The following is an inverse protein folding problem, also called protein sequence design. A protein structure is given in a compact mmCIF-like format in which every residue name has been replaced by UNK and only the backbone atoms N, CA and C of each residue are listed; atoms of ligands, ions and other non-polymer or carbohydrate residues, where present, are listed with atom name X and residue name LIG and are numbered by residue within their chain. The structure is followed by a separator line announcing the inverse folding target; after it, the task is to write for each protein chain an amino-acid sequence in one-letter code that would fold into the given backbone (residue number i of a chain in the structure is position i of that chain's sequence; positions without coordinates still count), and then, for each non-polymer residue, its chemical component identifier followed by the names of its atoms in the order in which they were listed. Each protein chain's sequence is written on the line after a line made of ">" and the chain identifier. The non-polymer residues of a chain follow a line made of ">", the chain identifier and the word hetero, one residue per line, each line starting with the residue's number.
data_IF_146452029845
#
_entry.id   IF_146452029845
#
_cell.length_a   1.000
_cell.length_b   1.000
_cell.length_c   1.000
_cell.angle_alpha   90.00
_cell.angle_beta   90.00
_cell.angle_gamma   90.00
#
_symmetry.space_group_name_H-M   'P 1'
#
loop_
_entity.id
_entity.type
_entity.pdbx_description
1 polymer ?
#
# COMPACT_ATOMS: atom_id res chain seq x y z
N UNK A 1 4.85 -10.99 -3.05
CA UNK A 1 6.06 -10.24 -3.60
C UNK A 1 7.42 -9.52 -2.54
N UNK A 2 6.37 -8.91 -1.17
CA UNK A 2 7.80 -8.61 -0.36
C UNK A 2 8.60 -9.80 0.26
N UNK A 3 7.07 -11.27 0.52
CA UNK A 3 8.01 -12.73 1.00
C UNK A 3 8.55 -13.35 -0.04
N UNK A 4 8.03 -13.11 -1.09
CA UNK A 4 8.82 -13.47 -2.53
C UNK A 4 10.35 -12.93 -2.69
N UNK A 5 10.51 -11.95 -2.70
CA UNK A 5 11.97 -11.23 -3.04
C UNK A 5 12.64 -11.40 -2.32
N UNK A 6 13.34 -11.93 -1.15
CA UNK A 6 14.01 -11.72 -0.30
C UNK A 6 13.94 -13.22 1.00
N UNK A 7 15.56 -12.72 2.00
CA UNK A 7 15.20 -13.81 3.16
C UNK A 7 14.33 -12.98 4.20
N UNK A 8 13.28 -12.80 4.17
CA UNK A 8 11.93 -12.62 5.38
C UNK A 8 11.57 -13.24 5.72
N UNK A 9 11.93 -14.49 5.59
CA UNK A 9 10.93 -15.92 6.00
C UNK A 9 10.71 -15.78 7.84
N UNK A 10 11.32 -14.69 8.45
CA UNK A 10 11.07 -14.68 9.64
C UNK A 10 10.58 -13.51 9.91
N UNK A 11 9.17 -12.56 9.35
CA UNK A 11 8.85 -11.89 9.68
C UNK A 11 7.89 -12.52 9.96
N UNK A 12 6.42 -12.07 10.89
CA UNK A 12 5.17 -12.50 11.13
C UNK A 12 4.04 -12.76 9.58
N UNK A 13 4.13 -11.42 9.06
CA UNK A 13 3.87 -11.63 7.24
C UNK A 13 3.71 -12.46 6.64
N UNK A 14 5.36 -13.11 6.64
CA UNK A 14 5.57 -13.70 5.82
C UNK A 14 5.86 -15.50 6.02
N UNK A 15 5.25 -15.81 7.30
CA UNK A 15 4.90 -17.03 8.11
C UNK A 15 4.08 -18.14 6.93
N UNK A 16 4.01 -19.15 6.79
CA UNK A 16 3.55 -20.37 5.82
C UNK A 16 1.83 -20.38 6.70
N UNK A 17 0.44 -19.79 6.08
CA UNK A 17 -0.30 -19.63 6.87
C UNK A 17 -0.83 -18.57 7.64
N UNK A 18 -0.13 -18.03 6.80
CA UNK A 18 -0.58 -16.19 7.50
C UNK A 18 -1.90 -15.29 6.89
N UNK A 19 -1.76 -15.97 5.32
CA UNK A 19 -3.16 -15.96 4.47
C UNK A 19 -3.12 -14.47 4.16
N UNK A 20 -2.01 -13.53 3.85
CA UNK A 20 -1.64 -12.28 4.08
C UNK A 20 -2.21 -12.05 2.05
N UNK A 21 -2.72 -12.00 2.11
CA UNK A 21 -2.73 -11.20 -0.10
C UNK A 21 -2.27 -9.61 0.12
N UNK A 22 -2.94 -8.64 -0.40
CA UNK A 22 -2.68 -7.28 -0.42
C UNK A 22 -2.58 -6.82 1.15
N UNK A 23 -1.65 -6.40 1.60
CA UNK A 23 -1.72 -5.84 3.03
C UNK A 23 -1.37 -4.46 2.80
N UNK A 24 -1.78 -3.53 3.77
CA UNK A 24 -1.38 -2.14 3.93
C UNK A 24 0.05 -2.28 4.08
N UNK A 25 0.61 -1.20 2.55
CA UNK A 25 2.11 -0.78 3.06
C UNK A 25 2.48 0.86 3.89
N UNK A 26 1.65 1.40 3.69
CA UNK A 26 1.52 2.96 4.50
C UNK A 26 0.49 3.78 3.62
N UNK A 27 0.09 5.44 3.95
CA UNK A 27 -0.30 6.31 3.56
C UNK A 27 0.40 7.09 3.84
N UNK A 28 1.12 7.56 2.78
CA UNK A 28 1.94 8.64 2.44
C UNK A 28 1.52 10.12 1.79
N UNK A 29 1.75 10.98 2.50
CA UNK A 29 1.51 12.69 1.88
C UNK A 29 2.37 12.67 0.86
N UNK A 30 1.43 13.55 -0.42
CA UNK A 30 1.99 14.38 -1.51
C UNK A 30 2.49 14.95 -2.02
N UNK A 31 3.32 15.74 -2.56
CA UNK A 31 2.67 16.81 -3.04
C UNK A 31 2.92 16.60 -4.75
N UNK A 32 2.76 17.92 -5.42
CA UNK A 32 1.89 18.10 -7.42
C UNK A 32 3.24 17.18 -7.57
N UNK A 33 5.03 17.70 -6.72
CA UNK A 33 5.77 16.99 -7.10
C UNK A 33 6.67 16.73 -6.17
N UNK A 34 7.47 15.79 -5.99
CA UNK A 34 8.15 14.60 -4.77
C UNK A 34 6.93 14.92 -3.67
N UNK A 35 7.59 14.10 -2.70
CA UNK A 35 6.97 13.83 -1.35
C UNK A 35 7.48 14.53 -0.32
N UNK A 36 7.06 14.52 0.73
CA UNK A 36 7.91 14.33 2.09
C UNK A 36 8.22 13.42 3.03
N UNK A 37 9.17 13.33 3.66
CA UNK A 37 9.46 11.93 4.21
C UNK A 37 9.98 12.62 5.33
N UNK A 38 10.16 11.97 6.40
CA UNK A 38 11.00 12.06 8.03
C UNK A 38 10.69 13.46 8.75
N UNK A 39 9.58 13.61 8.57
CA UNK A 39 9.25 15.33 8.90
C UNK A 39 9.84 15.58 10.41
N UNK A 40 10.10 16.51 10.98
CA UNK A 40 10.37 16.89 12.55
C UNK A 40 8.73 16.52 13.47
N UNK A 41 8.63 15.86 14.07
CA UNK A 41 8.00 15.80 14.80
C UNK A 41 7.72 15.68 16.87
N UNK A 42 7.37 16.15 17.74
CA UNK A 42 7.42 16.00 18.71
C UNK A 42 7.43 14.47 19.20
N UNK A 43 6.10 13.66 18.25
CA UNK A 43 6.09 12.25 18.49
C UNK A 43 6.48 11.50 17.38
N UNK A 44 8.00 11.14 17.93
CA UNK A 44 8.75 10.36 16.88
C UNK A 44 8.09 9.17 17.31
N UNK A 45 7.61 8.38 17.83
CA UNK A 45 7.40 7.06 18.73
C UNK A 45 5.70 7.01 18.78
N UNK A 46 4.85 6.38 18.28
CA UNK A 46 3.50 6.68 18.18
C UNK A 46 3.09 5.87 20.15
N UNK A 47 2.29 6.65 20.82
CA UNK A 47 2.18 5.73 21.50
C UNK A 47 0.89 4.54 21.53
N UNK A 48 1.00 3.54 22.99
CA UNK A 48 0.17 2.60 22.86
C UNK A 48 -1.53 2.47 22.47
N UNK A 49 -1.65 3.67 22.69
CA UNK A 49 -3.39 3.94 22.27
C UNK A 49 -3.50 4.01 20.76
N UNK A 50 -2.20 5.00 20.14
CA UNK A 50 -2.74 5.18 18.78
C UNK A 50 -1.73 3.65 18.29
N UNK A 51 -1.23 2.76 18.29
CA UNK A 51 -0.73 1.68 17.99
C UNK A 51 -2.09 0.60 17.93
N UNK A 52 -3.08 0.49 18.70
CA UNK A 52 -4.34 -0.08 18.58
C UNK A 52 -5.06 0.29 17.89
N UNK A 53 -4.81 1.37 17.13
CA UNK A 53 -5.68 1.70 15.92
C UNK A 53 -4.91 1.20 14.65
N UNK A 54 -3.58 1.08 14.54
CA UNK A 54 -2.96 0.36 13.49
C UNK A 54 -3.41 -1.25 13.63
N UNK A 55 -3.46 -2.11 14.57
CA UNK A 55 -3.69 -3.11 14.42
C UNK A 55 -5.20 -3.43 13.63
N UNK A 56 -4.79 -4.72 12.78
CA UNK A 56 -5.38 -5.44 11.73
C UNK A 56 -5.63 -4.60 10.38
N UNK A 57 -5.19 -3.28 10.27
CA UNK A 57 -4.53 -2.49 9.62
C UNK A 57 -3.44 -2.67 8.96
N UNK A 58 -2.28 -2.86 9.56
CA UNK A 58 -0.92 -3.28 9.16
C UNK A 58 -0.54 -4.86 8.96
N UNK A 59 0.12 -5.40 8.78
CA UNK A 59 0.64 -6.78 9.09
C UNK A 59 1.04 -7.33 10.48
N UNK A 60 1.88 -6.11 10.41
CA UNK A 60 3.07 -6.11 11.75
C UNK A 60 2.75 -4.27 12.31
N UNK A 61 3.10 -4.43 13.49
CA UNK A 61 3.23 -3.02 14.68
C UNK A 61 4.52 -2.44 14.08
N UNK A 62 5.17 -3.23 13.82
CA UNK A 62 6.84 -2.50 13.74
C UNK A 62 6.96 -1.57 12.08
N UNK A 63 6.28 -2.38 10.90
CA UNK A 63 6.09 -1.81 9.94
C UNK A 63 5.07 -0.91 10.19
N UNK A 64 4.06 -0.27 11.08
CA UNK A 64 3.27 0.80 11.53
C UNK A 64 4.15 1.59 12.10
N UNK A 65 5.33 1.59 12.84
CA UNK A 65 5.39 2.38 13.67
C UNK A 65 6.79 3.05 12.46
N UNK A 66 7.40 2.43 11.85
CA UNK A 66 7.74 2.95 10.42
C UNK A 66 7.48 3.76 9.84
N UNK A 67 6.83 3.65 8.85
CA UNK A 67 5.60 4.45 8.64
C UNK A 67 5.03 5.78 9.22
N UNK A 68 4.89 5.36 10.46
CA UNK A 68 4.51 6.67 11.08
C UNK A 68 5.63 7.69 10.75
N UNK A 69 6.87 6.88 11.73
CA UNK A 69 8.27 7.84 11.26
C UNK A 69 8.50 8.86 10.05
N UNK A 70 8.46 7.73 8.71
CA UNK A 70 8.76 7.99 7.54
C UNK A 70 7.66 8.96 7.07
N UNK A 71 6.40 8.64 6.95
CA UNK A 71 5.42 9.18 6.39
C UNK A 71 4.33 9.82 6.98
N UNK A 72 4.14 9.16 8.24
CA UNK A 72 2.75 9.89 9.49
C UNK A 72 3.02 11.09 10.03
N UNK A 73 4.41 11.20 10.33
CA UNK A 73 5.10 12.91 10.75
C UNK A 73 5.26 14.15 10.00
N UNK A 74 4.58 13.68 8.46
CA UNK A 74 5.02 14.47 7.46
C UNK A 74 3.01 14.93 6.87
N UNK A 75 2.26 14.22 8.09
CA UNK A 75 0.45 14.27 7.39
C UNK A 75 0.22 15.60 8.31
N UNK A 76 0.55 16.07 9.31
CA UNK A 76 0.02 17.26 10.17
C UNK A 76 -0.68 16.27 10.90
N UNK A 77 -1.28 15.11 11.15
CA UNK A 77 -2.10 14.19 11.87
C UNK A 77 -1.46 13.96 13.24
N UNK A 78 -1.86 13.64 13.97
CA UNK A 78 -1.84 12.65 15.68
C UNK A 78 -1.37 11.41 15.07
N UNK A 79 -0.86 10.45 15.71
CA UNK A 79 -0.22 9.06 15.71
C UNK A 79 -2.23 8.41 15.24
N UNK A 80 -3.08 8.63 16.38
CA UNK A 80 -4.17 8.10 16.08
C UNK A 80 -4.84 8.72 14.78
N UNK A 81 -5.17 10.00 14.75
CA UNK A 81 -5.29 10.36 13.59
C UNK A 81 -5.08 9.65 12.42
N UNK A 82 -3.77 9.28 12.23
CA UNK A 82 -2.98 8.93 11.00
C UNK A 82 -3.36 7.47 10.87
N UNK A 83 -2.95 6.67 11.72
CA UNK A 83 -3.15 5.40 11.66
C UNK A 83 -5.22 5.18 11.41
N UNK A 84 -6.16 6.06 11.69
CA UNK A 84 -7.85 5.79 11.55
C UNK A 84 -7.49 6.24 10.28
N UNK A 85 -6.89 7.41 9.33
CA UNK A 85 -6.67 7.57 7.82
C UNK A 85 -6.39 6.45 6.86
N UNK A 86 -5.45 5.89 7.66
CA UNK A 86 -4.95 4.63 6.59
C UNK A 86 -6.17 3.58 6.75
N UNK A 87 -6.61 3.62 7.97
CA UNK A 87 -7.64 2.24 7.60
C UNK A 87 -8.93 2.72 7.19
N UNK A 88 -9.33 4.49 6.81
CA UNK A 88 -10.75 5.04 5.86
C UNK A 88 -9.54 4.77 4.43
N UNK A 89 -8.61 4.94 4.40
CA UNK A 89 -7.77 5.16 3.19
C UNK A 89 -8.14 3.16 2.40
N UNK A 90 -7.48 2.29 2.74
CA UNK A 90 -7.90 0.76 3.05
C UNK A 90 -9.21 0.14 2.97
N UNK A 91 -10.11 1.00 3.98
CA UNK A 91 -11.57 0.11 3.72
C UNK A 91 -12.44 1.05 2.19
N UNK A 92 -11.60 2.30 1.87
CA UNK A 92 -11.89 2.47 0.74
C UNK A 92 -11.83 1.99 -0.43
N UNK A 93 -10.27 1.23 -0.42
CA UNK A 93 -10.20 0.27 -1.91
C UNK A 93 -10.62 -0.78 -1.81
N UNK A 94 -11.17 -1.55 -2.76
CA UNK A 94 -11.62 -2.98 -3.21
C UNK A 94 -10.20 -3.43 -4.02
N UNK A 95 -9.93 -4.87 -3.44
CA UNK A 95 -9.01 -5.57 -4.02
C UNK A 95 -9.81 -6.28 -4.82
N UNK A 96 -9.37 -6.46 -6.11
CA UNK A 96 -9.94 -7.46 -7.28
C UNK A 96 -9.99 -8.82 -6.53
N UNK A 97 -10.96 -9.66 -6.94
CA UNK A 97 -11.35 -11.13 -6.50
C UNK A 97 -9.93 -11.44 -7.03
N UNK A 98 -10.02 -11.91 -8.36
CA UNK A 98 -8.90 -12.84 -8.98
C UNK A 98 -7.06 -12.20 -8.54
N UNK A 99 -7.14 -11.51 -7.24
CA UNK A 99 -5.93 -10.42 -6.75
C UNK A 99 -6.08 -10.61 -5.13
N UNK A 100 -7.18 -10.88 -4.88
CA UNK A 100 -7.20 -11.00 -3.00
C UNK A 100 -6.74 -11.94 -2.90
N UNK A 101 -6.92 -13.38 -3.00
CA UNK A 101 -6.29 -14.50 -2.78
C UNK A 101 -5.93 -15.89 -4.12
N UNK A 102 -4.89 -15.15 -4.95
CA UNK A 102 -4.40 -16.20 -5.89
C UNK A 102 -3.79 -17.37 -4.87
N UNK A 103 -4.25 -18.72 -5.48
CA UNK A 103 -4.01 -19.62 -4.96
C UNK A 103 -2.68 -20.56 -5.51
N UNK A 104 -2.41 -20.02 -6.77
CA UNK A 104 -1.40 -20.40 -7.41
C UNK A 104 -0.80 -18.80 -8.47
N UNK A 105 0.59 -18.74 -8.31
CA UNK A 105 1.58 -18.22 -9.35
C UNK A 105 0.51 -17.91 -10.52
N UNK A 106 0.41 -16.37 -10.79
CA UNK A 106 -0.17 -15.91 -12.00
C UNK A 106 0.75 -14.75 -12.82
N UNK A 107 0.36 -14.90 -13.91
CA UNK A 107 1.19 -14.18 -15.07
C UNK A 107 0.33 -12.89 -15.90
N UNK A 108 0.75 -11.64 -15.26
CA UNK A 108 -0.45 -10.39 -15.71
C UNK A 108 0.35 -9.49 -16.02
N UNK A 109 -0.11 -8.80 -17.07
CA UNK A 109 0.52 -7.26 -17.72
C UNK A 109 0.04 -6.39 -16.31
N UNK A 110 1.01 -5.36 -16.46
CA UNK A 110 0.48 -4.45 -15.41
C UNK A 110 -0.70 -3.50 -15.80
N UNK A 111 -1.03 -3.53 -17.07
CA UNK A 111 -2.17 -2.80 -17.34
C UNK A 111 -3.74 -4.03 -16.99
N UNK A 112 -3.61 -5.21 -16.99
CA UNK A 112 -4.26 -6.41 -17.03
C UNK A 112 -4.62 -5.62 -14.78
N UNK A 113 -3.38 -5.96 -14.07
CA UNK A 113 -3.97 -5.89 -13.19
C UNK A 113 -4.24 -4.18 -12.59
N UNK A 114 -3.86 -3.25 -13.53
CA UNK A 114 -4.93 -1.77 -13.41
C UNK A 114 -5.91 -1.67 -13.64
N UNK A 115 -6.04 -2.45 -15.09
CA UNK A 115 -8.12 -2.73 -14.91
C UNK A 115 -8.93 -3.29 -14.10
N UNK A 116 -8.09 -4.69 -13.41
CA UNK A 116 -9.07 -5.43 -12.80
C UNK A 116 -9.20 -4.08 -11.25
N UNK A 117 -8.43 -3.50 -10.89
CA UNK A 117 -8.79 -2.52 -9.82
C UNK A 117 -9.42 -1.28 -10.14
N UNK A 118 -9.39 -1.00 -11.25
CA UNK A 118 -10.33 -0.11 -11.85
C UNK A 118 -11.86 -0.04 -12.01
N UNK A 119 -11.72 -1.66 -12.86
CA UNK A 119 -13.34 -2.34 -12.87
C UNK A 119 -14.18 -2.90 -10.89
N UNK A 120 -13.14 -3.32 -10.27
CA UNK A 120 -13.84 -3.48 -8.77
C UNK A 120 -13.79 -2.30 -8.00
N UNK A 121 -13.06 -0.70 -8.66
CA UNK A 121 -13.32 0.73 -7.53
C UNK A 121 -13.65 1.64 -8.57
N UNK A 122 -15.33 1.89 -7.99
CA UNK A 122 -15.87 2.79 -8.56
C UNK A 122 -15.56 4.18 -8.50
N UNK A 123 -15.15 4.77 -9.76
CA UNK A 123 -14.54 6.32 -9.65
C UNK A 123 -12.86 6.56 -10.06
N UNK A 124 -12.30 5.13 -9.67
CA UNK A 124 -10.75 5.02 -9.85
C UNK A 124 -10.54 4.91 -11.64
N UNK A 125 -9.37 5.56 -12.12
CA UNK A 125 -9.59 5.76 -13.46
C UNK A 125 -8.15 5.78 -13.43
N UNK A 126 -7.73 5.31 -15.13
CA UNK A 126 -5.93 5.62 -15.13
C UNK A 126 -5.61 7.08 -15.39
N UNK A 127 -4.25 7.15 -15.07
CA UNK A 127 -3.59 8.10 -14.06
C UNK A 127 -3.74 8.61 -12.59
N UNK A 128 -4.79 7.95 -11.72
CA UNK A 128 -5.08 7.53 -10.50
C UNK A 128 -4.32 6.83 -9.74
N UNK A 129 -3.43 5.85 -9.94
CA UNK A 129 -3.03 4.83 -9.80
C UNK A 129 -1.90 4.42 -10.37
N UNK A 130 -0.79 3.65 -10.26
CA UNK A 130 0.42 3.05 -10.31
C UNK A 130 0.84 1.18 -10.14
N UNK A 131 1.08 0.65 -10.91
CA UNK A 131 1.53 -0.78 -10.52
C UNK A 131 2.46 -1.13 -10.34
N UNK A 132 3.85 -1.11 -9.23
CA UNK A 132 4.88 -1.01 -9.56
C UNK A 132 5.46 -2.11 -9.28
N UNK A 133 6.64 -2.61 -10.14
CA UNK A 133 7.23 -4.10 -10.11
C UNK A 133 8.34 -4.16 -9.57
N UNK A 134 9.08 -4.93 -9.48
CA UNK A 134 10.78 -5.46 -8.67
C UNK A 134 10.99 -6.87 -9.17
N UNK A 135 12.11 -6.92 -10.12
CA UNK A 135 12.74 -8.50 -10.56
C UNK A 135 12.08 -9.35 -11.44
N UNK A 136 10.60 -8.29 -11.88
CA UNK A 136 9.33 -9.36 -12.76
C UNK A 136 8.26 -9.68 -12.18
N UNK A 137 8.56 -9.18 -10.37
CA UNK A 137 7.43 -9.58 -10.07
C UNK A 137 6.71 -8.13 -9.37
N UNK A 138 5.18 -8.49 -8.71
CA UNK A 138 4.54 -7.33 -8.55
C UNK A 138 5.37 -7.00 -7.15
N UNK A 139 5.21 -5.54 -7.12
CA UNK A 139 5.75 -5.59 -5.53
C UNK A 139 4.62 -4.55 -4.77
N UNK A 140 3.86 -3.31 -5.01
CA UNK A 140 2.66 -2.59 -4.84
C UNK A 140 1.95 -2.52 -5.54
N UNK A 141 0.54 -1.90 -5.41
CA UNK A 141 0.10 -1.03 -5.93
C UNK A 141 -0.54 0.19 -5.59
N UNK A 142 -0.19 1.14 -6.27
CA UNK A 142 0.06 2.76 -5.08
C UNK A 142 -1.49 3.17 -5.81
N UNK A 143 -2.48 3.32 -5.02
CA UNK A 143 -3.84 4.13 -5.61
C UNK A 143 -3.54 5.97 -4.75
N UNK A 144 -4.19 6.65 -5.63
CA UNK A 144 -3.82 8.02 -4.82
C UNK A 144 -5.03 8.49 -4.64
N UNK A 145 -5.23 9.37 -3.41
CA UNK A 145 -6.65 9.67 -2.95
C UNK A 145 -6.36 11.27 -2.24
N UNK A 146 -7.66 11.86 -2.27
CA UNK A 146 -7.93 13.47 -1.46
C UNK A 146 -7.38 13.37 -0.24
N UNK A 147 -7.18 14.62 -0.10
CA UNK A 147 -6.49 14.71 1.52
C UNK A 147 -7.49 14.40 2.31
N UNK A 148 -8.61 14.59 2.12
CA UNK A 148 -10.07 13.78 2.57
C UNK A 148 -10.03 12.42 2.53
N UNK A 149 -9.74 11.85 1.95
CA UNK A 149 -10.13 10.46 1.59
C UNK A 149 -10.81 10.28 1.04
N UNK A 150 -11.85 11.27 0.26
CA UNK A 150 -13.44 10.71 -0.05
C UNK A 150 -13.12 10.26 -1.49
N UNK A 151 -12.42 10.82 -2.15
CA UNK A 151 -12.63 10.45 -3.88
C UNK A 151 -10.62 10.29 -4.35
N UNK A 152 -11.04 9.19 -5.32
CA UNK A 152 -9.50 8.96 -5.76
C UNK A 152 -8.88 10.14 -7.37
N UNK A 153 -8.01 10.53 -6.82
CA UNK A 153 -7.35 11.70 -7.57
C UNK A 153 -6.04 11.51 -8.34
N UNK A 154 -5.95 12.38 -9.87
CA UNK A 154 -4.63 12.11 -10.67
C UNK A 154 -3.38 12.61 -9.77
N UNK A 155 -2.54 11.30 -10.19
CA UNK A 155 -1.05 11.51 -9.57
C UNK A 155 -0.07 11.22 -10.52
N UNK A 156 0.01 12.46 -11.44
CA UNK A 156 1.01 11.69 -12.28
C UNK A 156 2.34 11.80 -12.38
N UNK A 157 3.03 12.09 -11.01
CA UNK A 157 4.09 11.74 -10.37
C UNK A 157 4.41 9.92 -9.53
N UNK A 158 3.30 9.62 -9.36
CA UNK A 158 3.28 8.52 -9.45
C UNK A 158 3.36 7.70 -10.34
N UNK A 159 2.10 7.68 -11.21
CA UNK A 159 2.17 6.96 -12.62
C UNK A 159 3.29 6.66 -13.54
N UNK A 160 4.39 8.00 -13.39
CA UNK A 160 5.20 7.63 -13.84
C UNK A 160 6.75 7.00 -13.51
N UNK A 161 6.61 6.38 -12.65
CA UNK A 161 6.97 5.08 -11.73
C UNK A 161 6.77 4.29 -12.27
N UNK A 162 5.43 4.10 -12.54
CA UNK A 162 4.84 2.49 -13.10
C UNK A 162 6.06 1.67 -13.53
N UNK A 163 5.56 0.22 -13.34
CA UNK A 163 6.04 -0.73 -14.05
C UNK A 163 6.12 -1.14 -15.50
N UNK A 164 6.79 -0.79 -16.04
CA UNK A 164 7.00 -0.94 -17.56
C UNK A 164 7.20 -2.18 -18.73
N UNK A 165 7.18 -3.34 -17.13
CA UNK A 165 7.32 -4.76 -18.04
C UNK A 165 5.91 -5.06 -18.62
N UNK A 166 6.29 -5.65 -19.63
CA UNK A 166 5.27 -6.49 -20.18
C UNK A 166 4.21 -7.20 -19.74
N UNK A 167 5.34 -8.43 -18.99
CA UNK A 167 4.56 -9.48 -18.18
C UNK A 167 5.44 -9.13 -16.38
N UNK A 168 4.24 -9.54 -15.33
CA UNK A 168 5.02 -9.73 -14.26
C UNK A 168 4.60 -10.75 -13.26
N UNK A 169 5.12 -11.13 -12.76
CA UNK A 169 4.29 -12.45 -11.66
C UNK A 169 3.80 -12.01 -10.21
N UNK A 170 2.35 -12.24 -10.12
CA UNK A 170 2.01 -12.28 -9.22
C UNK A 170 1.93 -13.82 -8.03
N UNK A 171 2.78 -13.66 -7.02
CA UNK A 171 2.61 -14.62 -6.58
C UNK A 171 1.79 -15.46 -5.50
N UNK A 172 1.67 -16.52 -5.23
CA UNK A 172 0.39 -16.86 -4.52
C UNK A 172 0.45 -16.51 -3.12
N UNK A 173 -0.58 -16.24 -2.09
CA UNK A 173 -0.54 -16.30 -0.88
C UNK A 173 -0.56 -17.30 0.25
N UNK A 174 0.55 -16.86 0.40
CA UNK A 174 1.20 -18.25 1.90
C UNK A 174 0.32 -18.65 2.87
#
# INVERSE_FOLDING_TARGET
>A
SFCASGNNDDRDQCQIGSNHGFVVHGLWPQYERGFPSDCPSPIRNPPASAMRDAEGVFPDLGLARYEWRKHGTCSGRSPSEYFADVRRARNKVEIPSELEQPRSAQRMSPLDIQRAFIDANRGLRPGMMAVACQRGMLQEVRICLSKDLRDFRPCPEVTRQACRSQQINVPPVR
#
